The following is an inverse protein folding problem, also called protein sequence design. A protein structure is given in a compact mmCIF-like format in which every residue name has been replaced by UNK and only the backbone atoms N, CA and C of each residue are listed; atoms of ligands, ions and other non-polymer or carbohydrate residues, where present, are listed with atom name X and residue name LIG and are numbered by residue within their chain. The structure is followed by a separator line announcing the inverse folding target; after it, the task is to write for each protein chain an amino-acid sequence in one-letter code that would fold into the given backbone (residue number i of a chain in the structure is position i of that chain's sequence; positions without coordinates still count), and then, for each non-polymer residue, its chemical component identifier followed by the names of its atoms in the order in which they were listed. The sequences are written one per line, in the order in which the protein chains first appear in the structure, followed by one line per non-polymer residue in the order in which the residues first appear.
data_IF_409246423208
#
_entry.id   IF_409246423208
#
_cell.length_a   1.000
_cell.length_b   1.000
_cell.length_c   1.000
_cell.angle_alpha   90.00
_cell.angle_beta   90.00
_cell.angle_gamma   90.00
#
_symmetry.space_group_name_H-M   'P 1'
#
loop_
_entity.id
_entity.type
_entity.pdbx_description
1 polymer ?
#
# COMPACT_ATOMS: atom_id res chain seq x y z
N UNK A 1 -13.21 -14.72 -12.23
CA UNK A 1 -12.03 -14.87 -11.34
C UNK A 1 -12.51 -13.54 -10.26
N UNK A 2 -12.08 -13.73 -9.30
CA UNK A 2 -11.71 -13.15 -8.17
C UNK A 2 -10.42 -12.16 -7.35
N UNK A 3 -10.38 -11.41 -7.52
CA UNK A 3 -8.81 -10.40 -6.91
C UNK A 3 -9.67 -9.46 -6.06
N UNK A 4 -9.37 -9.75 -5.00
CA UNK A 4 -10.21 -8.96 -3.86
C UNK A 4 -9.15 -9.10 -2.31
N UNK A 5 -8.90 -7.66 -1.96
CA UNK A 5 -8.06 -7.63 -0.70
C UNK A 5 -8.82 -7.02 0.05
N UNK A 6 -8.66 -6.97 1.20
CA UNK A 6 -9.33 -5.90 2.76
C UNK A 6 -8.17 -5.95 3.54
N UNK A 7 -7.48 -5.00 3.82
CA UNK A 7 -6.64 -4.63 4.79
C UNK A 7 -6.70 -3.73 5.86
N UNK A 8 -6.58 -4.15 7.32
CA UNK A 8 -6.60 -2.96 8.20
C UNK A 8 -5.09 -3.36 8.54
N UNK A 9 -4.90 -2.32 9.05
CA UNK A 9 -3.56 -1.98 9.39
C UNK A 9 -2.91 -0.40 10.02
N UNK A 10 -1.35 -0.33 10.05
CA UNK A 10 -1.00 1.22 10.24
C UNK A 10 0.06 1.71 9.86
N UNK A 11 -0.41 2.46 9.21
CA UNK A 11 0.78 3.23 8.00
C UNK A 11 2.37 3.25 9.11
N UNK A 12 3.20 2.81 8.51
CA UNK A 12 4.62 3.00 8.65
C UNK A 12 5.20 4.15 8.34
N UNK A 13 4.76 5.14 7.50
CA UNK A 13 4.83 6.49 7.40
C UNK A 13 3.93 7.50 6.77
N UNK A 14 4.23 8.11 6.33
CA UNK A 14 3.68 9.26 5.78
C UNK A 14 3.26 9.16 4.34
N UNK A 15 2.19 9.52 4.09
CA UNK A 15 1.90 8.31 2.35
C UNK A 15 2.34 9.43 1.97
N UNK A 16 2.78 8.87 0.59
CA UNK A 16 4.14 9.76 -0.23
C UNK A 16 3.48 9.92 -2.04
N UNK A 17 2.53 11.13 -1.17
CA UNK A 17 1.62 11.75 -2.81
C UNK A 17 2.37 12.16 -3.99
N UNK A 18 2.39 11.90 -5.28
CA UNK A 18 2.86 12.57 -5.91
C UNK A 18 2.21 12.86 -7.03
N UNK A 19 2.87 13.49 -8.48
CA UNK A 19 1.56 13.81 -9.52
C UNK A 19 2.66 13.60 -10.47
N UNK A 20 1.66 12.74 -11.62
CA UNK A 20 2.79 12.39 -13.28
C UNK A 20 2.22 13.67 -13.68
N UNK A 21 3.54 13.59 -14.82
CA UNK A 21 3.51 14.52 -15.48
C UNK A 21 2.11 15.35 -16.30
N UNK A 22 1.15 14.33 -16.38
CA UNK A 22 -0.02 14.65 -16.86
C UNK A 22 -1.06 15.36 -15.57
N UNK A 23 -0.34 15.45 -14.47
CA UNK A 23 -1.03 15.65 -13.06
C UNK A 23 -2.08 15.00 -12.42
N UNK A 24 -1.75 13.58 -12.41
CA UNK A 24 -2.12 12.85 -12.33
C UNK A 24 -1.94 12.43 -11.08
N UNK A 25 -2.90 12.60 -9.68
CA UNK A 25 -2.31 12.32 -8.15
C UNK A 25 -2.28 10.46 -8.05
N UNK A 26 -1.25 9.96 -7.72
CA UNK A 26 -0.99 9.19 -7.10
C UNK A 26 0.21 8.98 -5.78
N UNK A 27 -0.29 8.29 -4.90
CA UNK A 27 0.04 7.90 -3.61
C UNK A 27 0.67 6.32 -3.20
N UNK A 28 2.00 6.48 -2.63
CA UNK A 28 2.72 4.97 -2.39
C UNK A 28 2.36 4.94 -1.11
N UNK A 29 2.14 3.77 -0.42
CA UNK A 29 2.49 3.74 1.20
C UNK A 29 2.30 2.31 1.35
N UNK A 30 3.17 2.11 2.66
CA UNK A 30 2.71 0.68 3.11
C UNK A 30 2.17 0.71 4.51
N UNK A 31 1.66 -0.64 4.55
CA UNK A 31 0.52 -0.69 5.81
C UNK A 31 0.98 -2.22 6.55
N UNK A 32 1.59 -2.04 7.67
CA UNK A 32 1.60 -2.64 8.69
C UNK A 32 0.74 -3.88 9.33
N UNK A 33 0.71 -4.80 9.39
CA UNK A 33 -0.39 -5.79 9.67
C UNK A 33 0.35 -6.68 10.66
N UNK A 34 0.00 -6.68 11.76
CA UNK A 34 0.47 -7.69 12.54
C UNK A 34 -0.62 -9.24 12.38
N UNK A 35 0.23 -10.26 12.52
CA UNK A 35 -0.48 -11.69 12.28
C UNK A 35 -0.90 -11.64 13.35
N UNK A 36 -1.84 -12.91 13.58
CA UNK A 36 -3.12 -13.25 14.67
C UNK A 36 -2.57 -13.76 15.36
N UNK A 37 -1.47 -14.97 15.14
CA UNK A 37 -0.77 -15.82 15.91
C UNK A 37 0.91 -15.34 16.43
N UNK A 38 1.50 -15.85 17.13
CA UNK A 38 2.53 -15.69 17.88
C UNK A 38 3.46 -16.82 17.32
N UNK A 39 4.83 -16.48 16.68
CA UNK A 39 5.52 -17.20 16.34
C UNK A 39 6.19 -18.32 17.60
N UNK A 40 7.04 -19.67 17.44
CA UNK A 40 7.28 -20.30 18.42
C UNK A 40 8.37 -19.53 19.46
N UNK A 41 8.88 -18.55 19.38
CA UNK A 41 9.20 -17.65 20.14
C UNK A 41 8.38 -16.51 21.11
N UNK A 42 7.56 -16.85 20.62
CA UNK A 42 5.99 -15.49 21.78
C UNK A 42 6.27 -14.59 20.71
N UNK A 43 6.87 -14.41 19.75
CA UNK A 43 6.77 -13.06 19.39
C UNK A 43 5.46 -13.29 18.42
N UNK A 44 5.11 -11.96 17.42
CA UNK A 44 4.28 -12.00 16.80
C UNK A 44 4.89 -11.03 15.47
N UNK A 45 4.68 -11.70 14.88
CA UNK A 45 5.16 -11.07 12.84
C UNK A 45 4.42 -10.51 12.57
N UNK A 46 4.90 -9.03 11.85
CA UNK A 46 4.08 -7.96 11.13
C UNK A 46 4.38 -8.46 9.72
N UNK A 47 3.57 -7.98 8.80
CA UNK A 47 3.54 -7.88 7.55
C UNK A 47 3.58 -6.78 6.91
N UNK A 48 4.10 -6.50 5.73
CA UNK A 48 4.37 -4.70 5.41
C UNK A 48 4.08 -5.07 3.66
N UNK A 49 2.95 -4.26 3.81
CA UNK A 49 2.36 -4.96 2.55
C UNK A 49 2.33 -3.19 1.87
N UNK A 50 2.83 -2.90 0.44
CA UNK A 50 2.94 -1.95 -0.21
C UNK A 50 1.67 -2.01 -1.08
N UNK A 51 1.05 -0.67 -0.95
CA UNK A 51 -0.34 0.11 -1.79
C UNK A 51 0.05 0.98 -2.51
N UNK A 52 -0.71 1.37 -3.16
CA UNK A 52 -1.01 2.55 -4.49
C UNK A 52 -2.37 2.61 -4.24
N UNK A 53 -2.98 4.07 -4.46
CA UNK A 53 -3.98 4.67 -4.59
C UNK A 53 -3.74 6.26 -6.24
N UNK A 54 -5.52 5.92 -6.49
CA UNK A 54 -4.59 7.08 -7.39
C UNK A 54 -5.75 8.37 -7.64
N UNK A 55 -5.48 9.27 -8.39
CA UNK A 55 -6.38 10.19 -8.57
C UNK A 55 -7.17 10.68 -7.28
N UNK A 56 -8.24 10.95 -7.09
CA UNK A 56 -8.94 12.26 -6.31
C UNK A 56 -8.70 11.10 -4.21
N UNK A 57 -8.91 10.06 -4.83
CA UNK A 57 -8.95 9.04 -3.18
C UNK A 57 -7.27 9.28 -3.12
N UNK A 58 -6.54 9.31 -3.69
CA UNK A 58 -5.00 9.20 -3.14
C UNK A 58 -4.74 10.73 -2.25
N UNK A 59 -5.15 11.82 -2.83
CA UNK A 59 -5.21 13.28 -2.85
C UNK A 59 -5.78 12.72 -1.05
N UNK A 60 -7.14 12.61 -1.31
CA UNK A 60 -8.00 12.39 0.07
C UNK A 60 -7.12 11.57 1.26
N UNK A 61 -7.10 10.17 0.67
CA UNK A 61 -6.19 9.68 2.07
C UNK A 61 -4.59 10.47 1.99
N UNK A 62 -4.02 10.82 1.65
CA UNK A 62 -2.69 11.68 1.94
C UNK A 62 -3.48 12.63 2.84
N UNK A 63 -4.01 13.52 2.73
CA UNK A 63 -4.76 14.57 3.71
C UNK A 63 -5.43 14.16 5.20
N UNK A 64 -5.85 13.33 5.07
CA UNK A 64 -6.39 12.43 6.05
C UNK A 64 -5.36 11.57 7.21
N UNK A 65 -4.75 11.17 6.40
CA UNK A 65 -3.63 10.45 7.47
C UNK A 65 -2.32 10.65 7.81
N UNK A 66 -1.83 10.05 8.66
CA UNK A 66 -0.64 10.48 9.41
C UNK A 66 0.43 9.19 9.29
N UNK A 67 1.96 9.11 9.59
CA UNK A 67 2.55 7.89 9.70
C UNK A 67 1.53 7.40 11.42
N UNK A 68 1.32 6.06 11.15
CA UNK A 68 0.71 5.58 12.22
C UNK A 68 -0.41 5.56 12.63
N UNK A 69 -0.96 6.39 11.24
CA UNK A 69 -2.82 5.94 11.40
C UNK A 69 -3.38 4.70 11.14
N UNK A 70 -4.39 3.99 11.61
CA UNK A 70 -5.13 2.85 11.60
C UNK A 70 -5.89 2.75 10.74
N UNK A 71 -5.92 2.72 9.48
CA UNK A 71 -6.50 2.68 8.05
C UNK A 71 -6.95 1.21 7.35
N UNK A 72 -8.38 1.17 7.09
CA UNK A 72 -9.03 0.35 6.51
C UNK A 72 -8.90 0.46 4.60
N UNK A 73 -8.37 -0.57 3.80
CA UNK A 73 -7.83 -0.53 2.58
C UNK A 73 -8.84 -1.14 2.08
N UNK A 74 -9.55 -1.30 1.14
CA UNK A 74 -9.65 -2.30 0.02
C UNK A 74 -9.57 -2.41 -1.29
N UNK A 75 -9.58 -3.22 -1.90
CA UNK A 75 -8.74 -2.99 -3.20
C UNK A 75 -8.57 -4.38 -3.76
N UNK A 76 -7.45 -4.52 -4.85
CA UNK A 76 -7.10 -5.16 -5.47
C UNK A 76 -5.63 -5.60 -5.44
N UNK A 77 -5.22 -6.94 -5.83
CA UNK A 77 -3.49 -7.05 -6.14
C UNK A 77 -2.96 -6.68 -7.42
N UNK A 78 -2.02 -5.91 -7.57
CA UNK A 78 -1.70 -6.01 -9.19
C UNK A 78 -0.31 -6.72 -8.99
N UNK A 79 0.26 -6.06 -10.41
CA UNK A 79 1.31 -6.16 -10.73
C UNK A 79 2.18 -5.92 -11.60
N UNK A 80 3.23 -5.44 -11.72
CA UNK A 80 3.87 -4.49 -12.76
C UNK A 80 5.34 -4.62 -12.53
N UNK A 81 5.91 -4.51 -13.86
CA UNK A 81 7.55 -4.58 -13.80
C UNK A 81 8.32 -3.28 -14.07
N UNK A 82 9.25 -3.09 -14.47
CA UNK A 82 10.19 -2.35 -14.59
C UNK A 82 11.80 -2.41 -14.73
N UNK A 83 12.37 -1.75 -15.72
CA UNK A 83 13.82 -1.79 -15.48
C UNK A 83 14.18 -0.99 -15.23
N UNK A 84 15.19 -1.77 -13.62
CA UNK A 84 16.19 -0.69 -12.87
C UNK A 84 17.61 0.06 -13.96
N UNK A 85 18.13 0.18 -13.30
CA UNK A 85 19.29 1.15 -13.49
C UNK A 85 20.41 0.06 -14.47
N UNK A 86 20.27 -0.65 -13.64
CA UNK A 86 21.47 -2.14 -14.57
C UNK A 86 20.40 -2.65 -15.78
N UNK A 87 19.24 -2.44 -16.03
CA UNK A 87 19.00 -2.72 -17.37
C UNK A 87 18.17 -3.82 -16.98
N UNK A 88 18.17 -4.45 -15.73
CA UNK A 88 17.41 -5.52 -14.93
C UNK A 88 15.96 -5.27 -14.28
N UNK A 89 15.28 -6.22 -15.18
CA UNK A 89 13.59 -6.35 -14.71
C UNK A 89 13.22 -6.79 -13.47
N UNK A 90 12.89 -5.61 -13.09
CA UNK A 90 12.11 -6.05 -11.46
C UNK A 90 10.82 -5.81 -11.63
N UNK A 91 10.25 -6.86 -10.71
CA UNK A 91 8.53 -7.11 -10.54
C UNK A 91 8.25 -7.11 -9.48
N UNK A 92 7.27 -5.96 -9.34
CA UNK A 92 6.38 -5.47 -8.25
C UNK A 92 5.03 -6.30 -8.16
N UNK A 93 4.42 -6.61 -6.50
CA UNK A 93 3.33 -6.84 -5.95
C UNK A 93 2.77 -6.21 -4.92
N UNK A 94 1.56 -5.63 -5.51
CA UNK A 94 1.02 -4.86 -4.59
C UNK A 94 -0.05 -4.51 -4.68
N UNK A 95 -0.69 -3.90 -4.20
CA UNK A 95 -2.26 -3.41 -3.23
C UNK A 95 -2.70 -2.09 -4.10
N UNK A 96 -3.36 -2.25 -5.17
CA UNK A 96 -3.98 -1.47 -5.63
C UNK A 96 -5.09 -0.83 -5.01
N UNK A 97 -5.47 0.40 -4.14
CA UNK A 97 -6.24 0.37 -2.87
C UNK A 97 -7.47 0.93 -3.87
N UNK A 98 -8.79 0.96 -3.67
CA UNK A 98 -9.75 1.25 -4.23
C UNK A 98 -10.44 2.30 -3.27
N UNK A 99 -10.48 1.82 -2.14
CA UNK A 99 -11.48 2.43 -0.88
C UNK A 99 -10.77 2.18 0.56
N UNK A 100 -10.87 3.56 1.00
CA UNK A 100 -9.99 3.59 1.95
C UNK A 100 -11.18 3.95 3.74
N UNK A 101 -11.25 3.56 4.61
CA UNK A 101 -11.64 4.03 6.11
C UNK A 101 -10.42 3.95 7.10
#
# INVERSE_FOLDING_TARGET
MINNVVLVGRLTRAVDLRYTSNGTAYASFTVAIDRRYQNQNGERETDFINCVMWRKAAENFANFTRKGSLVGIEGRIQTRSYDNQQGQKVYVTEVLAENFS
#
